data_IF_183945398691
#
_entry.id   IF_183945398691
#
_cell.length_a   1.000
_cell.length_b   1.000
_cell.length_c   1.000
_cell.angle_alpha   90.00
_cell.angle_beta   90.00
_cell.angle_gamma   90.00
#
_symmetry.space_group_name_H-M   'P 1'
#
loop_
_entity.id
_entity.type
_entity.pdbx_description
1 polymer ?
#
# COMPACT_ATOMS: atom_id res chain seq x y z
N UNK A 1 72.16 -18.20 5.14
CA UNK A 1 71.87 -19.63 4.25
C UNK A 1 71.05 -18.96 2.70
N UNK A 2 72.28 -18.51 2.04
CA UNK A 2 71.54 -17.85 0.26
C UNK A 2 71.46 -18.89 -0.68
N UNK A 3 71.19 -19.38 -1.00
CA UNK A 3 71.12 -19.98 -2.45
C UNK A 3 69.63 -20.47 -3.09
N UNK A 4 69.49 -19.36 -4.43
CA UNK A 4 68.38 -19.77 -5.45
C UNK A 4 68.72 -21.27 -6.01
N UNK A 5 67.65 -22.18 -6.56
CA UNK A 5 67.67 -22.55 -7.53
C UNK A 5 66.77 -22.52 -8.97
N UNK A 6 67.04 -21.62 -9.97
CA UNK A 6 66.52 -21.76 -11.37
C UNK A 6 66.36 -23.36 -11.93
N UNK A 7 65.23 -23.28 -12.60
CA UNK A 7 64.61 -24.30 -13.33
C UNK A 7 63.18 -23.74 -14.45
N UNK A 8 63.11 -23.71 -15.91
CA UNK A 8 63.90 -23.62 -16.74
C UNK A 8 63.30 -23.50 -18.31
N UNK A 9 63.28 -22.95 -18.92
CA UNK A 9 62.81 -22.25 -20.21
C UNK A 9 61.82 -23.10 -20.63
N UNK A 10 61.25 -23.12 -21.78
CA UNK A 10 60.75 -23.71 -22.38
C UNK A 10 59.36 -22.96 -23.29
N UNK A 11 59.81 -22.45 -24.00
CA UNK A 11 59.10 -21.74 -25.00
C UNK A 11 58.86 -23.12 -26.19
N UNK A 12 57.44 -23.47 -25.79
CA UNK A 12 56.30 -23.66 -27.46
C UNK A 12 56.09 -23.09 -27.61
N UNK A 13 56.12 -22.64 -28.96
CA UNK A 13 54.54 -21.81 -29.72
C UNK A 13 54.54 -23.07 -30.89
N UNK A 14 53.21 -23.10 -30.81
CA UNK A 14 52.88 -24.01 -31.72
C UNK A 14 50.85 -23.74 -31.86
N UNK A 15 50.72 -23.22 -32.93
CA UNK A 15 49.11 -22.56 -33.38
C UNK A 15 48.23 -23.60 -33.48
N UNK A 16 47.28 -23.38 -32.78
CA UNK A 16 45.87 -24.08 -32.89
C UNK A 16 44.68 -22.89 -33.13
N UNK A 17 44.28 -22.03 -34.35
CA UNK A 17 42.66 -21.99 -34.69
C UNK A 17 42.12 -22.61 -34.80
N UNK A 18 40.91 -22.66 -33.78
CA UNK A 18 39.62 -23.11 -33.85
C UNK A 18 38.77 -22.07 -33.54
N UNK A 19 38.00 -21.47 -34.64
CA UNK A 19 36.88 -20.85 -34.07
C UNK A 19 35.99 -21.75 -34.07
N UNK A 20 35.05 -21.99 -33.20
CA UNK A 20 34.01 -22.56 -32.82
C UNK A 20 32.79 -21.60 -33.03
N UNK A 21 32.24 -21.07 -33.83
CA UNK A 21 30.99 -20.53 -33.85
C UNK A 21 30.04 -21.14 -33.29
N UNK A 22 29.21 -20.94 -31.96
CA UNK A 22 28.18 -21.45 -31.74
C UNK A 22 27.03 -20.32 -31.11
N UNK A 23 26.69 -19.82 -32.08
CA UNK A 23 25.21 -19.70 -31.85
C UNK A 23 24.33 -20.08 -30.75
N UNK A 24 24.14 -19.53 -29.95
CA UNK A 24 22.67 -20.08 -29.46
C UNK A 24 21.47 -19.27 -29.16
N UNK A 25 20.79 -19.31 -29.96
CA UNK A 25 19.51 -19.24 -29.79
C UNK A 25 18.29 -20.27 -29.43
N UNK A 26 18.48 -20.49 -28.34
CA UNK A 26 17.42 -21.36 -28.12
C UNK A 26 16.20 -20.51 -27.31
N UNK A 27 14.68 -21.01 -28.46
CA UNK A 27 13.42 -20.26 -28.34
C UNK A 27 13.00 -19.56 -26.62
N UNK A 28 12.76 -18.79 -26.77
CA UNK A 28 11.78 -17.96 -25.38
C UNK A 28 10.48 -18.49 -26.20
N UNK A 29 9.52 -19.86 -25.46
CA UNK A 29 8.29 -19.43 -25.47
C UNK A 29 7.64 -18.82 -24.74
N UNK A 30 7.23 -18.15 -25.25
CA UNK A 30 6.21 -16.78 -24.14
C UNK A 30 4.70 -17.54 -23.78
N UNK A 31 4.99 -18.33 -22.95
CA UNK A 31 4.23 -18.99 -21.99
C UNK A 31 3.95 -18.38 -20.85
N UNK A 32 2.82 -17.51 -20.58
CA UNK A 32 3.00 -16.43 -19.27
C UNK A 32 3.50 -17.69 -18.15
N UNK A 33 4.36 -17.15 -17.06
CA UNK A 33 4.19 -18.18 -15.93
C UNK A 33 3.37 -18.53 -15.22
N UNK A 34 2.39 -19.66 -15.08
CA UNK A 34 2.09 -20.14 -14.62
C UNK A 34 1.86 -19.74 -12.79
N UNK A 35 0.64 -18.88 -12.23
CA UNK A 35 0.69 -18.75 -11.23
C UNK A 35 1.78 -19.19 -10.09
N UNK A 36 2.76 -18.39 -9.29
CA UNK A 36 3.45 -18.74 -8.25
C UNK A 36 2.35 -18.98 -7.09
N UNK A 37 2.35 -20.33 -6.53
CA UNK A 37 1.37 -20.29 -5.48
C UNK A 37 2.27 -19.63 -4.42
N UNK A 38 1.38 -18.71 -3.59
CA UNK A 38 1.39 -17.79 -3.00
C UNK A 38 2.12 -18.10 -1.49
N UNK A 39 3.69 -17.49 -1.28
CA UNK A 39 4.01 -18.34 -0.15
C UNK A 39 3.40 -17.33 0.83
N UNK A 40 3.00 -18.37 2.06
CA UNK A 40 1.73 -17.53 3.34
C UNK A 40 2.86 -16.75 3.86
N UNK A 41 2.52 -15.17 3.25
CA UNK A 41 2.94 -13.95 3.95
C UNK A 41 2.82 -12.56 3.24
N UNK A 42 2.29 -12.77 1.67
CA UNK A 42 2.11 -11.61 0.93
C UNK A 42 0.35 -11.32 0.65
N UNK A 43 0.23 -10.46 1.13
CA UNK A 43 -1.45 -10.34 0.78
C UNK A 43 -1.58 -10.42 -0.61
N UNK A 44 -2.53 -10.60 -0.92
CA UNK A 44 -3.50 -10.32 -2.43
C UNK A 44 -3.01 -9.29 -3.09
N UNK A 45 -3.31 -9.47 -4.54
CA UNK A 45 -2.89 -8.13 -5.89
C UNK A 45 -3.89 -7.20 -5.21
N UNK A 46 -3.57 -5.95 -5.35
CA UNK A 46 -3.62 -4.79 -4.41
C UNK A 46 -5.41 -4.69 -5.62
N UNK A 47 -6.50 -4.28 -4.71
CA UNK A 47 -8.04 -4.13 -5.63
C UNK A 47 -7.52 -3.10 -6.27
N UNK A 48 -8.00 -3.20 -7.30
CA UNK A 48 -8.55 -1.80 -8.50
C UNK A 48 -9.92 -0.91 -7.66
N UNK A 49 -9.99 0.29 -7.88
CA UNK A 49 -10.71 0.97 -7.21
C UNK A 49 -12.19 0.98 -8.48
N UNK A 50 -13.35 1.70 -7.80
CA UNK A 50 -14.66 1.48 -8.82
C UNK A 50 -14.72 3.09 -8.67
N UNK A 51 -14.94 3.58 -10.07
CA UNK A 51 -14.75 5.01 -10.23
C UNK A 51 -15.97 5.27 -9.99
N UNK A 52 -16.95 4.76 -10.26
CA UNK A 52 -18.40 4.89 -10.10
C UNK A 52 -18.26 5.11 -8.12
N UNK A 53 -17.86 4.44 -7.62
CA UNK A 53 -18.49 3.88 -6.36
C UNK A 53 -17.37 5.36 -5.78
N UNK A 54 -15.98 5.37 -6.12
CA UNK A 54 -15.04 6.69 -5.58
C UNK A 54 -16.12 7.80 -6.05
N UNK A 55 -16.42 8.27 -7.05
CA UNK A 55 -17.60 9.48 -7.54
C UNK A 55 -18.32 9.63 -6.39
N UNK A 56 -18.99 8.61 -6.09
CA UNK A 56 -20.34 8.72 -4.88
C UNK A 56 -19.68 8.69 -3.53
N UNK A 57 -18.29 8.49 -2.96
CA UNK A 57 -17.85 8.74 -2.29
C UNK A 57 -17.34 9.96 -1.71
N UNK A 58 -17.22 10.42 -3.36
CA UNK A 58 -16.63 12.16 -2.82
C UNK A 58 -17.49 12.47 -2.72
N UNK A 59 -19.48 12.94 -3.09
CA UNK A 59 -20.35 13.03 -2.96
C UNK A 59 -20.69 12.97 -1.61
N UNK A 60 -20.47 12.32 -0.68
CA UNK A 60 -20.89 11.72 0.56
C UNK A 60 -20.25 12.45 0.96
N UNK A 61 -18.99 12.50 1.36
CA UNK A 61 -17.16 13.13 1.55
C UNK A 61 -18.29 14.42 1.95
N UNK A 62 -18.24 15.29 0.55
CA UNK A 62 -18.73 16.74 0.65
C UNK A 62 -19.83 17.40 1.22
N UNK A 63 -20.73 16.32 1.48
CA UNK A 63 -21.69 16.21 2.13
C UNK A 63 -21.69 16.32 3.40
N UNK A 64 -21.17 15.44 4.24
CA UNK A 64 -20.97 14.76 5.72
C UNK A 64 -19.74 14.83 5.98
N UNK A 65 -18.45 15.31 5.50
CA UNK A 65 -17.36 14.94 6.37
C UNK A 65 -16.38 16.43 6.06
N UNK A 66 -16.99 17.13 5.14
CA UNK A 66 -15.27 18.20 4.49
C UNK A 66 -15.74 19.71 5.33
N UNK A 67 -17.07 19.80 6.08
CA UNK A 67 -17.07 20.74 7.02
C UNK A 67 -16.17 21.10 8.46
N UNK A 68 -15.18 19.99 8.48
CA UNK A 68 -14.61 19.41 9.92
C UNK A 68 -12.83 18.69 9.07
N UNK A 69 -13.32 17.96 8.24
CA UNK A 69 -11.77 17.32 7.28
C UNK A 69 -11.61 18.18 6.22
N UNK A 70 -11.94 19.14 5.98
CA UNK A 70 -11.68 20.46 4.77
C UNK A 70 -12.16 19.66 3.46
N UNK A 71 -12.34 20.36 2.56
CA UNK A 71 -12.91 20.00 1.18
C UNK A 71 -12.01 19.37 -0.08
N UNK A 72 -10.66 18.91 0.34
CA UNK A 72 -9.25 18.14 -0.03
C UNK A 72 -9.58 17.42 0.82
N UNK A 73 -9.66 16.90 1.73
CA UNK A 73 -9.33 15.84 2.82
C UNK A 73 -7.74 16.36 3.84
N UNK A 74 -7.89 17.82 3.60
CA UNK A 74 -6.16 18.49 4.39
C UNK A 74 -6.65 18.13 6.23
N UNK A 75 -7.86 17.95 6.36
CA UNK A 75 -7.91 17.89 7.80
C UNK A 75 -7.73 19.85 8.38
N UNK A 76 -7.43 19.12 9.93
CA UNK A 76 -6.89 20.54 10.51
C UNK A 76 -5.46 20.41 10.29
N UNK A 77 -4.75 21.30 10.28
CA UNK A 77 -3.03 21.87 10.54
C UNK A 77 -2.98 21.16 11.43
N UNK A 78 -3.09 21.19 12.90
CA UNK A 78 -2.66 21.32 14.14
C UNK A 78 -3.29 19.83 14.54
N UNK A 79 -4.12 19.11 14.03
CA UNK A 79 -4.34 17.65 14.28
C UNK A 79 -3.85 16.74 14.87
N UNK A 80 -2.30 16.98 15.05
CA UNK A 80 -1.63 16.15 16.33
C UNK A 80 -1.42 16.40 17.52
N UNK A 81 -2.32 17.73 17.79
CA UNK A 81 -1.82 18.43 18.47
C UNK A 81 -3.35 18.75 19.55
N UNK A 82 -3.67 18.09 20.52
CA UNK A 82 -4.77 18.01 21.34
C UNK A 82 -5.31 19.16 21.97
N UNK A 83 -6.71 19.37 21.64
CA UNK A 83 -7.37 20.46 22.45
C UNK A 83 -7.79 20.62 23.73
N UNK A 84 -7.80 21.81 24.21
CA UNK A 84 -7.89 22.12 25.33
C UNK A 84 -8.67 21.36 26.39
N UNK A 85 -9.78 20.77 25.90
CA UNK A 85 -10.59 19.50 26.44
C UNK A 85 -10.32 18.11 25.99
N UNK A 86 -8.50 18.33 25.84
CA UNK A 86 -8.54 16.82 25.44
C UNK A 86 -8.25 16.28 23.76
N UNK A 87 -9.61 16.69 23.21
CA UNK A 87 -10.14 16.43 21.87
C UNK A 87 -9.13 16.07 20.63
N UNK A 88 -9.28 15.32 20.17
CA UNK A 88 -7.96 15.85 18.68
C UNK A 88 -8.98 16.51 17.50
N UNK A 89 -8.41 17.21 17.04
CA UNK A 89 -8.86 17.57 15.81
C UNK A 89 -8.66 17.19 14.51
N UNK A 90 -9.38 16.67 13.67
CA UNK A 90 -9.96 16.10 12.66
C UNK A 90 -8.54 15.89 11.56
N UNK A 91 -8.26 14.96 11.38
CA UNK A 91 -6.81 14.54 10.56
C UNK A 91 -6.96 14.75 9.34
N UNK A 92 -6.34 14.60 8.24
CA UNK A 92 -6.07 14.52 6.83
C UNK A 92 -6.85 13.44 6.71
N UNK A 93 -7.42 12.86 5.50
CA UNK A 93 -7.51 11.83 4.87
C UNK A 93 -6.92 11.52 3.76
N UNK A 94 -6.01 12.52 3.11
CA UNK A 94 -5.20 12.30 1.91
C UNK A 94 -3.92 11.49 2.44
N UNK A 95 -3.15 11.41 1.77
CA UNK A 95 -1.75 11.17 2.32
C UNK A 95 -0.54 11.77 2.93
N UNK A 96 -1.17 12.69 3.33
CA UNK A 96 -0.22 13.46 4.15
C UNK A 96 -1.14 13.28 6.06
N UNK A 97 -2.06 12.59 6.10
CA UNK A 97 -2.54 12.12 7.37
C UNK A 97 -1.64 10.73 7.86
N UNK A 98 -2.64 9.77 8.57
CA UNK A 98 -1.92 8.47 8.72
C UNK A 98 -3.31 7.72 8.52
N UNK A 99 -4.85 8.05 8.02
CA UNK A 99 -5.99 7.18 7.94
C UNK A 99 -5.17 5.82 6.92
N UNK A 100 -4.60 5.73 5.92
CA UNK A 100 -4.22 4.43 5.47
C UNK A 100 -2.95 3.70 6.28
N UNK A 101 -2.68 3.88 7.37
CA UNK A 101 -2.41 2.99 8.49
C UNK A 101 -3.43 1.98 9.15
N UNK A 102 -4.81 2.06 9.48
CA UNK A 102 -5.88 1.43 9.38
C UNK A 102 -6.16 0.58 8.63
N UNK A 103 -6.79 -0.71 8.94
CA UNK A 103 -7.53 -1.34 8.08
C UNK A 103 -8.92 -1.04 7.38
N UNK A 104 -9.24 -1.57 6.36
CA UNK A 104 -10.99 -0.66 6.01
C UNK A 104 -11.88 -1.61 7.28
N UNK A 105 -11.88 -2.23 8.11
CA UNK A 105 -13.03 -2.74 9.05
C UNK A 105 -13.05 -1.78 10.13
N UNK A 106 -12.07 -1.25 10.55
CA UNK A 106 -11.22 -0.46 11.77
C UNK A 106 -12.25 0.84 10.98
N UNK A 107 -11.31 1.45 10.10
CA UNK A 107 -12.46 2.42 9.75
C UNK A 107 -13.80 2.59 9.57
N UNK A 108 -14.14 1.53 8.65
CA UNK A 108 -15.57 1.37 8.33
C UNK A 108 -16.52 1.62 9.87
N UNK A 109 -15.79 0.92 10.71
CA UNK A 109 -16.26 0.51 12.21
C UNK A 109 -16.27 2.55 12.85
N UNK A 110 -14.94 3.24 12.62
CA UNK A 110 -14.95 4.23 12.94
C UNK A 110 -15.78 5.49 12.57
N UNK A 111 -15.77 5.40 11.57
CA UNK A 111 -17.04 6.18 10.60
C UNK A 111 -18.53 5.38 11.07
N UNK A 112 -18.88 4.30 11.30
CA UNK A 112 -20.39 3.87 11.47
C UNK A 112 -20.42 4.43 13.37
N UNK A 113 -19.87 3.74 13.78
CA UNK A 113 -19.84 3.75 15.23
C UNK A 113 -18.85 4.22 16.19
N UNK A 114 -18.01 5.10 15.66
CA UNK A 114 -17.05 6.04 16.52
C UNK A 114 -15.64 5.47 16.45
N UNK A 115 -14.91 6.08 17.73
CA UNK A 115 -13.71 5.32 18.10
C UNK A 115 -13.58 5.46 19.42
N UNK A 116 -12.93 4.39 20.26
CA UNK A 116 -12.69 4.44 21.47
C UNK A 116 -11.42 4.65 21.88
N UNK A 117 -10.63 4.67 20.66
CA UNK A 117 -8.90 4.73 20.89
C UNK A 117 -8.51 6.29 21.26
N UNK A 118 -9.41 6.82 20.63
CA UNK A 118 -9.47 8.76 20.53
C UNK A 118 -10.44 9.27 21.41
N UNK A 119 -10.04 10.35 22.08
CA UNK A 119 -11.00 11.63 22.53
C UNK A 119 -11.16 12.77 21.08
N UNK A 120 -12.42 12.17 20.74
CA UNK A 120 -12.94 12.85 19.13
C UNK A 120 -14.20 13.32 19.43
N UNK A 121 -14.43 14.66 18.24
CA UNK A 121 -15.38 14.89 18.33
C UNK A 121 -16.56 15.04 17.28
N UNK A 122 -15.89 14.01 16.49
CA UNK A 122 -16.36 13.25 14.91
C UNK A 122 -18.25 12.13 16.08
N UNK A 123 -18.86 12.73 14.73
CA UNK A 123 -20.25 12.08 14.99
C UNK A 123 -20.10 10.64 14.53
N UNK A 124 -21.08 10.51 15.11
CA UNK A 124 -21.30 8.47 14.58
C UNK A 124 -21.99 8.48 13.51
N UNK A 125 -22.10 7.94 12.20
CA UNK A 125 -23.21 8.15 11.13
C UNK A 125 -23.88 6.54 10.77
N UNK A 126 -23.91 5.53 11.21
CA UNK A 126 -24.31 4.55 11.19
C UNK A 126 -26.11 4.04 11.04
N UNK A 127 -26.31 5.71 11.65
CA UNK A 127 -27.95 6.04 11.39
C UNK A 127 -28.81 6.88 10.58
N UNK A 128 -27.22 7.52 9.57
CA UNK A 128 -27.64 8.48 8.87
C UNK A 128 -27.03 7.94 7.44
N UNK A 129 -25.98 6.91 7.31
CA UNK A 129 -25.66 6.44 6.31
C UNK A 129 -25.40 4.78 6.08
N UNK A 130 -25.79 4.28 5.04
CA UNK A 130 -25.63 2.83 5.16
C UNK A 130 -24.07 2.19 4.73
N UNK A 131 -24.07 1.14 4.74
CA UNK A 131 -22.67 0.38 4.92
C UNK A 131 -22.08 0.74 3.59
N UNK A 132 -22.84 0.46 2.54
CA UNK A 132 -22.03 0.58 1.32
C UNK A 132 -22.01 2.31 0.73
N UNK A 133 -22.54 2.97 1.74
CA UNK A 133 -22.53 4.77 1.51
C UNK A 133 -20.90 5.38 2.43
N UNK A 134 -20.56 4.39 3.47
CA UNK A 134 -19.52 4.29 4.09
C UNK A 134 -18.60 4.08 3.44
N UNK A 135 -18.36 2.63 2.83
CA UNK A 135 -17.21 2.09 1.77
C UNK A 135 -17.32 2.82 0.70
N UNK A 136 -18.19 3.40 -0.11
CA UNK A 136 -17.71 4.62 -1.16
C UNK A 136 -16.95 5.53 -0.23
N UNK A 137 -17.34 6.61 0.47
CA UNK A 137 -16.29 7.25 1.53
C UNK A 137 -15.32 6.90 1.41
N UNK A 138 -14.86 5.57 1.97
CA UNK A 138 -13.81 5.11 2.35
C UNK A 138 -12.32 4.70 0.57
N UNK A 139 -13.21 4.59 0.10
CA UNK A 139 -12.92 4.18 -1.52
C UNK A 139 -12.51 5.44 -1.90
N UNK A 140 -13.03 6.82 -1.94
CA UNK A 140 -12.66 8.14 -2.04
C UNK A 140 -11.14 8.46 -1.18
N UNK A 141 -11.12 8.07 0.03
CA UNK A 141 -9.65 8.03 0.67
C UNK A 141 -8.94 7.40 0.20
N UNK A 142 -9.06 6.16 -0.57
CA UNK A 142 -8.33 5.77 -1.34
C UNK A 142 -7.50 5.92 -2.21
N UNK A 143 -8.56 7.05 -3.03
CA UNK A 143 -8.91 7.88 -4.85
C UNK A 143 -7.32 8.41 -4.41
N UNK A 144 -8.09 8.83 -3.10
CA UNK A 144 -6.84 10.20 -2.85
C UNK A 144 -5.06 9.62 -2.61
N UNK A 145 -4.89 8.58 -2.35
CA UNK A 145 -3.61 8.14 -1.40
C UNK A 145 -2.56 7.71 -2.74
N UNK A 146 -1.61 8.08 -2.29
CA UNK A 146 -0.36 7.75 -3.31
C UNK A 146 -0.39 5.92 -3.49
N UNK A 147 0.24 5.30 -4.22
CA UNK A 147 0.61 3.69 -4.75
C UNK A 147 0.74 3.05 -3.13
N UNK A 148 2.29 3.57 -2.34
CA UNK A 148 2.52 3.22 -1.71
C UNK A 148 1.62 2.72 -0.22
N UNK A 149 0.88 4.21 0.22
CA UNK A 149 0.22 4.00 0.90
C UNK A 149 -0.99 3.18 1.09
N UNK A 150 -1.56 3.23 -0.47
CA UNK A 150 -2.82 2.24 -0.67
C UNK A 150 -2.16 1.05 -0.71
N UNK A 151 -0.88 0.42 -0.93
CA UNK A 151 -0.37 -1.10 -0.34
C UNK A 151 0.24 -1.41 0.55
N UNK A 152 0.61 -0.50 1.82
CA UNK A 152 0.43 -0.72 2.67
C UNK A 152 -0.77 -0.85 3.37
N UNK A 153 -2.04 0.15 3.37
CA UNK A 153 -3.27 -0.14 3.92
C UNK A 153 -3.93 -1.37 3.76
N UNK A 154 -3.69 -1.66 2.16
CA UNK A 154 -4.15 -3.23 2.32
C UNK A 154 -3.32 -4.43 2.98
N UNK A 155 -2.11 -4.43 2.75
CA UNK A 155 -1.39 -5.33 3.81
C UNK A 155 -2.07 -5.04 4.89
N UNK A 156 -2.28 -4.41 5.47
CA UNK A 156 -2.82 -3.88 6.90
C UNK A 156 -4.28 -4.58 7.20
N UNK A 157 -5.20 -4.18 5.93
CA UNK A 157 -6.29 -4.87 5.95
C UNK A 157 -6.51 -6.58 5.66
N UNK A 158 -5.45 -7.08 4.85
CA UNK A 158 -5.52 -8.17 4.92
C UNK A 158 -5.06 -8.99 5.84
N UNK A 159 -3.80 -8.54 6.74
CA UNK A 159 -3.34 -8.88 7.92
C UNK A 159 -4.46 -8.96 9.07
N UNK A 160 -5.27 -8.16 9.04
CA UNK A 160 -6.56 -8.09 10.23
C UNK A 160 -7.69 -9.29 9.52
N UNK A 161 -7.97 -9.47 8.25
CA UNK A 161 -8.50 -10.13 7.84
C UNK A 161 -8.40 -11.98 7.92
N UNK A 162 -7.29 -12.14 8.32
CA UNK A 162 -6.59 -13.39 8.56
C UNK A 162 -6.43 -13.81 9.87
N UNK A 163 -6.75 -12.78 10.77
CA UNK A 163 -6.71 -12.61 12.43
C UNK A 163 -8.08 -13.17 13.05
N UNK A 164 -8.99 -12.21 12.34
CA UNK A 164 -10.22 -12.71 12.65
C UNK A 164 -11.16 -14.56 12.47
N UNK A 165 -9.90 -14.93 11.17
CA UNK A 165 -10.49 -16.48 11.44
C UNK A 165 -10.15 -17.67 12.05
#
# INVERSE_FOLDING_TARGET
MTSRRLRAAVVIAAMFSVLVSGCSTSGGDTTPPTAVPNLAGEAPPLPELDDERVARGEELYQANCSSCHGPDLSGDPDWKTPNRDGSYPPPPHDSSGHTWHHSDQLLLEIIRDGSDFAETRMPTFGEQLRDDDIRAILEYFKANWGPQERAFQWQVTWQESQAEQ
#
